data_IF_618065951550
#
_entry.id   IF_618065951550
#
_cell.length_a   1.000
_cell.length_b   1.000
_cell.length_c   1.000
_cell.angle_alpha   90.00
_cell.angle_beta   90.00
_cell.angle_gamma   90.00
#
_symmetry.space_group_name_H-M   'P 1'
#
loop_
_entity.id
_entity.type
_entity.pdbx_description
1 polymer ?
#
# COMPACT_ATOMS: atom_id res chain seq x y z
N UNK A 1 23.00 -14.81 -27.30
CA UNK A 1 21.32 -14.98 -26.54
C UNK A 1 21.91 -15.06 -25.47
N UNK A 2 21.60 -13.54 -24.84
CA UNK A 2 22.02 -13.66 -22.99
C UNK A 2 20.41 -14.07 -22.83
N UNK A 3 20.58 -15.00 -21.67
CA UNK A 3 19.59 -15.50 -21.27
C UNK A 3 19.08 -14.57 -20.18
N UNK A 4 17.40 -14.12 -20.08
CA UNK A 4 17.15 -13.49 -19.65
C UNK A 4 16.79 -14.07 -18.22
N UNK A 5 17.09 -13.44 -16.91
CA UNK A 5 17.28 -13.68 -15.31
C UNK A 5 15.80 -14.24 -15.33
N UNK A 6 15.61 -15.66 -14.96
CA UNK A 6 14.59 -16.19 -14.08
C UNK A 6 13.93 -15.53 -13.33
N UNK A 7 13.42 -14.69 -12.73
CA UNK A 7 13.01 -14.12 -11.41
C UNK A 7 12.14 -14.99 -11.10
N UNK A 8 12.65 -15.36 -9.87
CA UNK A 8 11.74 -16.41 -9.01
C UNK A 8 10.75 -16.20 -8.19
N UNK A 9 9.72 -16.75 -7.99
CA UNK A 9 8.48 -15.86 -7.59
C UNK A 9 8.84 -15.62 -6.14
N UNK A 10 8.47 -14.13 -5.47
CA UNK A 10 8.62 -13.88 -4.28
C UNK A 10 8.22 -14.33 -3.40
N UNK A 11 8.24 -15.31 -2.80
CA UNK A 11 8.17 -16.08 -1.24
C UNK A 11 7.57 -14.97 -0.55
N UNK A 12 6.33 -15.02 0.15
CA UNK A 12 5.60 -14.29 0.90
C UNK A 12 5.99 -14.68 2.08
N UNK A 13 6.61 -14.12 3.13
CA UNK A 13 7.32 -14.13 4.15
C UNK A 13 5.99 -14.32 5.30
N UNK A 14 6.01 -14.76 6.38
CA UNK A 14 5.07 -15.61 7.12
C UNK A 14 3.93 -13.91 7.65
N UNK A 15 4.93 -12.92 7.89
CA UNK A 15 4.52 -11.87 8.48
C UNK A 15 3.37 -10.91 7.29
N UNK A 16 4.12 -11.15 5.96
CA UNK A 16 2.88 -10.95 4.59
C UNK A 16 1.71 -11.59 4.56
N UNK A 17 2.20 -12.60 4.73
CA UNK A 17 0.95 -13.90 4.74
C UNK A 17 0.06 -13.50 5.72
N UNK A 18 0.17 -13.25 7.14
CA UNK A 18 -0.50 -13.32 8.10
C UNK A 18 -1.81 -12.05 8.05
N UNK A 19 -0.66 -10.64 7.84
CA UNK A 19 -1.81 -9.72 7.15
C UNK A 19 -2.77 -9.99 6.24
N UNK A 20 -2.27 -10.70 4.76
CA UNK A 20 -3.19 -10.71 4.07
C UNK A 20 -4.47 -11.24 4.34
N UNK A 21 -4.18 -12.50 5.20
CA UNK A 21 -5.04 -12.84 5.97
C UNK A 21 -6.13 -12.14 6.98
N UNK A 22 -5.51 -11.15 7.25
CA UNK A 22 -6.27 -9.95 8.33
C UNK A 22 -6.79 -8.79 7.50
N UNK A 23 -6.76 -8.96 6.05
CA UNK A 23 -7.23 -8.13 4.69
C UNK A 23 -6.32 -6.69 5.09
N UNK A 24 -5.47 -6.47 3.72
CA UNK A 24 -5.09 -4.95 3.86
C UNK A 24 -5.44 -4.73 2.43
N UNK A 25 -6.41 -3.45 2.83
CA UNK A 25 -6.75 -2.58 2.20
C UNK A 25 -5.56 -1.03 1.36
N UNK A 26 -5.32 -1.56 -0.05
CA UNK A 26 -4.74 -0.46 -0.93
C UNK A 26 -5.10 0.31 -1.45
N UNK A 27 -4.62 1.79 -1.17
CA UNK A 27 -5.37 2.89 -1.75
C UNK A 27 -3.78 3.47 -2.82
N UNK A 28 -4.11 3.61 -4.08
CA UNK A 28 -3.71 3.96 -5.36
C UNK A 28 -4.12 5.53 -5.66
N UNK A 29 -2.89 5.99 -5.38
CA UNK A 29 -3.25 7.49 -6.06
C UNK A 29 -3.70 7.43 -7.59
N UNK A 30 -4.97 8.34 -8.15
CA UNK A 30 -6.03 8.47 -9.03
C UNK A 30 -5.47 9.85 -9.90
N UNK A 31 -5.70 9.77 -11.11
CA UNK A 31 -5.65 11.08 -11.91
C UNK A 31 -6.39 10.35 -13.16
N UNK A 32 -7.01 11.94 -13.97
CA UNK A 32 -6.99 11.91 -15.52
C UNK A 32 -6.27 12.50 -16.27
N UNK A 33 -6.48 11.79 -17.71
CA UNK A 33 -5.17 11.50 -18.37
C UNK A 33 -5.39 12.92 -18.81
N UNK A 34 -6.32 13.40 -19.33
CA UNK A 34 -6.80 15.09 -19.74
C UNK A 34 -6.60 16.15 -18.68
N UNK A 35 -6.19 16.73 -18.74
CA UNK A 35 -5.74 18.41 -17.74
C UNK A 35 -6.78 19.25 -17.33
N UNK A 36 -7.75 19.30 -18.28
CA UNK A 36 -9.01 19.83 -17.98
C UNK A 36 -10.18 19.36 -16.67
N UNK A 37 -9.97 17.96 -16.19
CA UNK A 37 -11.05 17.55 -15.58
C UNK A 37 -10.31 16.97 -14.41
N UNK A 38 -11.21 17.76 -13.02
CA UNK A 38 -10.94 16.60 -11.41
C UNK A 38 -11.25 15.31 -12.19
N UNK A 39 -10.87 14.45 -11.19
CA UNK A 39 -10.67 12.85 -10.75
C UNK A 39 -10.76 12.46 -9.27
N UNK A 40 -11.19 11.32 -9.46
CA UNK A 40 -11.14 10.97 -8.07
C UNK A 40 -9.56 10.79 -7.69
N UNK A 41 -9.51 11.20 -6.84
CA UNK A 41 -7.79 11.84 -6.24
C UNK A 41 -7.32 9.97 -5.59
N UNK A 42 -8.17 9.04 -5.52
CA UNK A 42 -7.42 8.16 -5.39
C UNK A 42 -8.62 6.28 -5.68
N UNK A 43 -8.64 5.38 -6.34
CA UNK A 43 -8.72 4.12 -6.17
C UNK A 43 -8.42 3.41 -5.42
N UNK A 44 -9.33 2.01 -4.80
CA UNK A 44 -8.51 1.19 -3.43
C UNK A 44 -9.32 0.28 -4.01
N UNK A 45 -8.42 -1.14 -3.10
CA UNK A 45 -8.60 -2.35 -3.49
C UNK A 45 -8.35 -3.13 -2.35
N UNK A 46 -8.98 -4.41 -2.01
CA UNK A 46 -8.79 -5.09 -1.07
C UNK A 46 -7.73 -6.23 -1.42
N UNK A 47 -6.84 -6.25 -0.81
CA UNK A 47 -5.31 -7.16 -0.66
C UNK A 47 -5.87 -8.24 -0.48
N UNK A 48 -5.95 -9.68 -0.72
CA UNK A 48 -6.19 -10.85 -0.18
C UNK A 48 -5.05 -11.67 -0.80
N UNK A 49 -4.98 -12.87 -0.16
CA UNK A 49 -3.63 -13.73 -0.69
C UNK A 49 -4.51 -14.20 -2.13
N UNK A 50 -5.78 -14.31 -2.34
CA UNK A 50 -6.61 -15.30 -3.93
C UNK A 50 -5.81 -13.71 -4.97
N UNK A 51 -6.25 -12.33 -4.46
CA UNK A 51 -6.09 -11.69 -5.12
C UNK A 51 -4.76 -11.29 -6.03
N UNK A 52 -3.36 -11.62 -4.85
CA UNK A 52 -2.19 -11.05 -5.17
C UNK A 52 -1.75 -12.75 -6.05
N UNK A 53 -2.07 -14.27 -5.96
CA UNK A 53 -2.12 -15.28 -6.64
C UNK A 53 -2.58 -14.87 -7.57
N UNK A 54 -3.59 -14.75 -8.12
CA UNK A 54 -4.27 -14.15 -9.00
C UNK A 54 -3.53 -13.23 -10.27
N UNK A 55 -3.09 -11.97 -9.81
CA UNK A 55 -2.28 -11.32 -10.16
C UNK A 55 -1.25 -11.86 -10.65
N UNK A 56 -0.68 -12.38 -9.99
CA UNK A 56 0.88 -13.06 -10.08
C UNK A 56 0.76 -14.18 -11.56
N UNK A 57 -0.03 -15.09 -11.20
CA UNK A 57 -1.01 -16.22 -12.28
C UNK A 57 -0.95 -15.02 -13.71
N UNK A 58 -1.64 -14.24 -13.68
CA UNK A 58 -2.23 -13.52 -14.97
C UNK A 58 -0.46 -12.60 -15.28
N UNK A 59 0.41 -12.42 -14.98
CA UNK A 59 1.41 -11.54 -15.52
C UNK A 59 2.60 -12.35 -15.93
N UNK A 60 2.90 -13.95 -15.34
CA UNK A 60 3.08 -15.12 -16.03
C UNK A 60 2.61 -15.57 -17.27
N UNK A 61 0.86 -15.11 -17.41
CA UNK A 61 0.23 -15.61 -18.53
C UNK A 61 1.14 -14.46 -19.90
N UNK A 62 1.08 -13.24 -19.36
CA UNK A 62 1.51 -12.09 -20.03
C UNK A 62 2.93 -12.45 -20.45
N UNK A 63 4.12 -12.92 -19.84
CA UNK A 63 4.91 -13.30 -20.35
C UNK A 63 5.22 -14.28 -20.79
N UNK A 64 4.55 -15.63 -20.54
CA UNK A 64 4.86 -16.91 -21.52
C UNK A 64 3.92 -17.09 -22.56
N UNK A 65 2.71 -16.48 -22.30
CA UNK A 65 2.28 -15.44 -24.25
C UNK A 65 2.43 -14.76 -24.92
N UNK A 66 3.74 -13.99 -24.54
CA UNK A 66 3.89 -12.70 -24.89
C UNK A 66 2.50 -11.33 -24.91
N UNK A 67 1.58 -11.49 -24.59
CA UNK A 67 0.64 -10.40 -24.52
C UNK A 67 0.97 -8.94 -23.33
N UNK A 68 0.88 -7.94 -24.82
CA UNK A 68 1.22 -6.84 -24.63
C UNK A 68 0.40 -6.48 -23.57
N UNK A 69 -0.59 -6.76 -23.30
CA UNK A 69 -1.65 -6.26 -21.94
C UNK A 69 -2.90 -7.25 -21.34
N UNK A 70 -2.88 -7.93 -20.63
CA UNK A 70 -4.30 -8.69 -20.10
C UNK A 70 -5.38 -7.13 -19.53
N UNK A 71 -6.46 -6.95 -19.82
CA UNK A 71 -7.80 -6.59 -19.51
C UNK A 71 -9.07 -7.20 -18.67
N UNK A 72 -8.54 -6.80 -17.35
CA UNK A 72 -9.99 -7.87 -16.28
C UNK A 72 -11.15 -6.75 -16.04
N UNK A 73 -12.30 -7.46 -15.98
CA UNK A 73 -13.51 -6.55 -15.91
C UNK A 73 -12.94 -6.62 -14.06
N UNK A 74 -12.70 -5.58 -13.24
CA UNK A 74 -12.57 -5.84 -11.67
C UNK A 74 -12.17 -4.36 -11.98
N UNK A 75 -13.66 -4.08 -11.05
CA UNK A 75 -13.78 -2.34 -10.43
C UNK A 75 -12.84 -2.10 -9.16
N UNK A 76 -12.47 -0.81 -8.91
CA UNK A 76 -11.77 -0.70 -7.39
C UNK A 76 -13.03 -0.93 -6.34
N UNK A 77 -12.94 -1.43 -5.37
CA UNK A 77 -13.44 -1.48 -3.77
C UNK A 77 -14.17 0.36 -3.48
N UNK A 78 -13.37 1.20 -3.63
CA UNK A 78 -13.76 2.23 -3.26
C UNK A 78 -13.07 3.29 -4.17
N UNK A 79 -13.56 4.58 -4.46
CA UNK A 79 -12.56 5.39 -5.48
C UNK A 79 -13.45 7.18 -4.69
N UNK A 80 -12.56 7.87 -4.22
CA UNK A 80 -12.82 9.58 -4.27
C UNK A 80 -13.47 10.18 -4.75
N UNK A 81 -15.35 10.05 -4.52
CA UNK A 81 -16.14 10.67 -5.32
C UNK A 81 -16.67 12.14 -4.82
N UNK A 82 -16.50 12.57 -3.82
CA UNK A 82 -16.87 14.02 -3.72
C UNK A 82 -16.14 15.32 -4.40
N UNK A 83 -17.19 15.95 -5.02
CA UNK A 83 -16.24 16.90 -5.99
C UNK A 83 -15.63 16.57 -7.48
N UNK A 84 -15.99 15.01 -7.90
CA UNK A 84 -15.10 14.71 -9.06
C UNK A 84 -16.42 15.00 -10.39
N UNK A 85 -16.06 16.15 -10.84
CA UNK A 85 -17.19 16.79 -11.91
C UNK A 85 -17.77 15.32 -13.21
N UNK A 86 -17.06 14.14 -13.00
CA UNK A 86 -17.43 13.61 -14.02
C UNK A 86 -17.11 11.78 -13.42
N UNK A 87 -18.33 11.24 -13.66
CA UNK A 87 -18.91 9.70 -13.06
C UNK A 87 -18.26 8.75 -14.07
N UNK A 88 -17.36 8.19 -13.59
CA UNK A 88 -17.42 6.98 -14.24
C UNK A 88 -17.71 5.79 -14.50
N UNK A 89 -17.68 5.14 -15.45
CA UNK A 89 -19.25 4.42 -16.31
C UNK A 89 -18.80 2.82 -15.82
N UNK A 90 -17.24 2.67 -16.25
CA UNK A 90 -16.56 1.33 -15.73
C UNK A 90 -14.69 1.43 -15.67
N UNK A 91 -14.80 0.34 -14.58
CA UNK A 91 -13.49 0.17 -14.64
C UNK A 91 -12.85 -0.84 -15.05
N UNK A 92 -11.64 -1.44 -15.00
CA UNK A 92 -10.88 -2.41 -15.39
C UNK A 92 -9.36 -2.28 -14.81
N UNK A 93 -8.86 -3.73 -14.33
CA UNK A 93 -7.88 -3.57 -14.20
C UNK A 93 -6.89 -4.34 -15.41
N UNK A 94 -5.55 -3.26 -15.31
CA UNK A 94 -4.60 -3.81 -16.42
C UNK A 94 -3.81 -4.51 -16.04
N UNK A 95 -3.05 -5.08 -16.68
CA UNK A 95 -1.84 -5.92 -16.42
C UNK A 95 -1.25 -6.48 -17.82
N UNK A 96 0.33 -5.59 -17.55
CA UNK A 96 1.11 -5.83 -18.69
C UNK A 96 2.49 -6.16 -17.76
N UNK A 97 2.95 -7.26 -18.22
CA UNK A 97 4.26 -7.81 -17.82
C UNK A 97 3.99 -7.77 -16.38
N UNK A 98 5.07 -6.97 -15.90
CA UNK A 98 5.45 -7.22 -14.28
C UNK A 98 4.64 -5.82 -13.45
N UNK A 99 3.34 -4.88 -14.34
CA UNK A 99 2.90 -4.14 -13.47
C UNK A 99 1.32 -4.09 -13.36
N UNK A 100 0.47 -3.26 -13.05
CA UNK A 100 -0.44 -3.18 -12.59
C UNK A 100 -1.31 -1.82 -12.60
N UNK A 101 -2.55 -1.65 -13.01
CA UNK A 101 -3.45 -0.65 -12.62
C UNK A 101 -4.79 -0.68 -13.04
N UNK A 102 -5.54 0.06 -12.23
CA UNK A 102 -6.91 0.78 -12.85
C UNK A 102 -6.89 1.38 -14.10
N UNK A 103 -8.35 0.90 -14.77
CA UNK A 103 -8.60 2.17 -16.25
C UNK A 103 -9.75 2.22 -15.64
N UNK A 104 -10.31 3.69 -15.73
CA UNK A 104 -11.52 3.74 -15.26
C UNK A 104 -11.98 4.96 -17.18
N UNK A 105 -13.23 4.50 -17.33
CA UNK A 105 -13.69 4.79 -18.72
C UNK A 105 -15.02 6.16 -18.07
N UNK A 106 -14.43 7.61 -18.20
CA UNK A 106 -15.49 8.51 -17.58
C UNK A 106 -16.46 8.75 -18.35
N UNK A 107 -17.87 9.15 -18.46
CA UNK A 107 -18.94 9.71 -19.22
C UNK A 107 -18.93 10.87 -20.48
N UNK A 108 -17.52 11.29 -20.06
CA UNK A 108 -16.78 12.10 -20.87
C UNK A 108 -15.88 11.37 -21.77
N UNK A 109 -15.11 12.75 -22.11
CA UNK A 109 -13.66 12.65 -23.30
C UNK A 109 -12.57 12.09 -21.96
N UNK A 110 -11.35 11.32 -22.72
CA UNK A 110 -10.55 11.11 -21.74
C UNK A 110 -10.57 9.63 -21.27
N UNK A 111 -9.31 9.40 -19.99
CA UNK A 111 -9.52 8.00 -18.84
C UNK A 111 -9.12 8.69 -17.73
N UNK A 112 -9.86 7.98 -16.98
CA UNK A 112 -9.14 8.14 -15.48
C UNK A 112 -7.75 6.77 -15.08
N UNK A 113 -6.97 6.79 -14.61
CA UNK A 113 -5.90 6.37 -14.21
C UNK A 113 -5.54 6.10 -13.15
N UNK A 114 -5.63 4.94 -12.53
CA UNK A 114 -4.23 4.95 -11.39
C UNK A 114 -2.45 5.01 -11.72
N UNK A 115 -2.35 5.65 -10.46
CA UNK A 115 -0.58 5.09 -10.82
C UNK A 115 -0.29 3.51 -10.95
N UNK A 116 0.36 3.73 -11.72
CA UNK A 116 1.35 1.94 -12.13
C UNK A 116 1.99 0.87 -10.60
N UNK A 117 1.55 0.20 -10.31
CA UNK A 117 2.50 -0.39 -9.06
C UNK A 117 3.38 -1.82 -9.75
N UNK A 118 4.40 -1.76 -9.90
CA UNK A 118 5.26 -3.22 -9.80
C UNK A 118 4.25 -4.46 -8.63
N UNK A 119 4.14 -5.70 -8.85
CA UNK A 119 3.63 -6.45 -8.32
C UNK A 119 4.86 -7.00 -7.54
N UNK A 120 5.75 -6.46 -7.57
CA UNK A 120 7.61 -7.22 -6.91
C UNK A 120 7.30 -6.25 -5.95
N UNK A 121 7.27 -5.21 -6.34
CA UNK A 121 7.24 -3.75 -4.99
C UNK A 121 5.93 -3.98 -3.96
N UNK A 122 5.02 -3.86 -4.57
CA UNK A 122 3.97 -4.79 -4.07
C UNK A 122 4.24 -5.64 -2.87
N UNK A 123 4.59 -6.87 -3.45
CA UNK A 123 4.86 -8.15 -2.31
C UNK A 123 5.85 -7.29 -1.28
N UNK A 124 6.89 -6.25 -1.64
CA UNK A 124 8.24 -6.09 -0.97
C UNK A 124 7.50 -4.91 0.23
N UNK A 125 6.33 -4.32 -0.11
CA UNK A 125 5.63 -3.05 0.75
C UNK A 125 5.23 -4.19 2.17
N UNK A 126 4.17 -5.17 1.02
CA UNK A 126 3.64 -6.31 2.34
C UNK A 126 4.25 -6.97 3.25
N UNK A 127 5.58 -6.92 2.98
CA UNK A 127 6.34 -7.32 4.01
C UNK A 127 6.97 -6.36 5.48
N UNK A 128 7.08 -4.86 4.98
CA UNK A 128 7.34 -3.97 5.87
C UNK A 128 6.22 -4.17 7.35
N UNK A 129 6.52 -3.33 8.50
CA UNK A 129 5.08 -3.42 8.99
C UNK A 129 4.39 -1.90 9.18
N UNK A 130 3.45 -1.72 9.63
CA UNK A 130 2.86 -0.20 10.09
C UNK A 130 3.54 0.43 10.89
N UNK A 131 4.63 -0.26 11.12
CA UNK A 131 6.10 0.62 12.34
C UNK A 131 7.01 0.82 11.62
N UNK A 132 6.85 0.14 10.69
CA UNK A 132 8.48 0.46 9.37
C UNK A 132 8.51 1.49 9.39
N UNK A 133 9.75 2.83 9.52
CA UNK A 133 10.16 4.05 9.33
C UNK A 133 9.86 4.40 7.33
N UNK A 134 8.94 5.12 7.06
CA UNK A 134 9.13 5.22 5.36
C UNK A 134 10.02 5.30 4.51
N UNK A 135 11.31 5.75 5.09
CA UNK A 135 12.71 5.81 4.50
C UNK A 135 12.81 4.48 4.31
N UNK A 136 12.56 3.09 4.64
CA UNK A 136 13.08 1.47 4.89
C UNK A 136 11.92 1.27 4.06
N UNK A 137 10.77 2.00 3.17
CA UNK A 137 9.46 1.24 2.71
C UNK A 137 10.03 1.53 1.31
N UNK A 138 9.52 0.59 0.26
CA UNK A 138 9.40 0.75 -1.41
C UNK A 138 9.22 2.22 -1.67
N UNK A 139 9.43 2.79 -2.87
CA UNK A 139 9.43 3.96 -3.17
C UNK A 139 7.93 4.41 -3.56
N UNK A 140 7.20 5.35 -3.03
CA UNK A 140 5.95 5.72 -3.22
C UNK A 140 4.61 5.29 -2.01
N UNK A 141 5.24 4.35 -1.66
CA UNK A 141 4.57 3.40 -0.39
C UNK A 141 4.81 3.91 0.84
N UNK A 142 4.02 3.96 1.72
CA UNK A 142 3.31 4.38 3.06
C UNK A 142 2.44 3.10 3.65
N UNK A 143 2.20 3.23 5.13
CA UNK A 143 1.50 2.70 5.77
C UNK A 143 0.62 3.86 6.49
N UNK A 144 -0.68 3.78 6.42
CA UNK A 144 -1.39 4.81 7.57
C UNK A 144 -2.93 3.80 7.82
N UNK A 145 -3.21 4.55 9.15
CA UNK A 145 -4.04 3.61 9.73
C UNK A 145 -4.19 2.15 9.55
N UNK A 146 -3.39 1.15 9.31
CA UNK A 146 -3.09 0.31 8.66
C UNK A 146 -3.67 -0.25 6.97
N UNK A 147 -3.84 0.78 6.74
CA UNK A 147 -4.16 0.62 5.09
C UNK A 147 -2.87 0.93 4.44
N UNK A 148 -2.37 0.43 3.18
CA UNK A 148 -1.15 0.51 2.51
C UNK A 148 -1.64 1.34 1.27
N UNK A 149 -0.54 2.68 0.89
CA UNK A 149 -0.87 3.76 0.47
C UNK A 149 0.06 3.84 -0.67
N UNK A 150 -0.12 3.80 -1.96
CA UNK A 150 0.51 4.22 -2.82
C UNK A 150 0.48 5.40 -4.18
N UNK A 151 1.72 6.20 -4.21
CA UNK A 151 1.38 7.71 -4.59
C UNK A 151 3.15 7.90 -5.01
N UNK A 152 3.26 7.98 -5.77
CA UNK A 152 4.53 7.59 -6.21
C UNK A 152 5.56 9.59 -6.35
N UNK A 153 4.09 9.69 -6.72
CA UNK A 153 4.67 11.23 -7.39
C UNK A 153 4.14 12.57 -6.47
N UNK A 154 3.33 11.90 -5.36
CA UNK A 154 2.60 13.05 -4.43
C UNK A 154 2.13 12.06 -3.05
N UNK A 155 3.00 11.81 -2.25
CA UNK A 155 2.06 10.84 -1.30
C UNK A 155 1.90 11.53 -0.27
N UNK A 156 2.42 12.64 0.19
CA UNK A 156 1.75 13.21 1.46
C UNK A 156 0.59 14.33 0.59
N UNK A 157 0.46 14.57 -0.28
CA UNK A 157 -0.92 14.87 -0.85
C UNK A 157 -1.77 13.77 -0.80
N UNK A 158 -1.76 12.59 -0.90
CA UNK A 158 -2.63 11.70 -1.39
C UNK A 158 -2.85 11.47 0.49
N UNK A 159 -2.10 11.26 1.40
CA UNK A 159 -2.10 11.21 2.65
C UNK A 159 -3.43 12.41 3.30
N UNK A 160 -2.66 13.54 3.02
CA UNK A 160 -3.82 14.45 3.05
C UNK A 160 -5.35 14.15 2.99
N UNK A 161 -5.50 13.89 1.27
CA UNK A 161 -6.73 13.83 1.07
C UNK A 161 -7.20 12.81 1.89
N UNK A 162 -6.88 11.57 2.11
CA UNK A 162 -7.04 10.27 2.65
C UNK A 162 -7.63 10.60 3.66
N UNK A 163 -6.83 11.58 4.91
CA UNK A 163 -7.25 12.19 6.33
C UNK A 163 -8.71 12.47 6.02
N UNK A 164 -9.23 13.29 5.07
CA UNK A 164 -10.01 14.06 4.85
C UNK A 164 -11.39 13.24 4.15
N UNK A 165 -10.96 11.92 3.64
CA UNK A 165 -12.14 11.35 2.89
C UNK A 165 -11.95 9.78 3.98
N UNK A 166 -11.17 9.30 4.19
CA UNK A 166 -11.15 8.31 5.53
C UNK A 166 -10.78 8.42 6.70
N UNK A 167 -11.46 9.58 7.44
CA UNK A 167 -11.44 10.27 8.84
C UNK A 167 -10.89 8.80 9.86
N UNK A 168 -11.37 7.78 9.45
CA UNK A 168 -11.03 6.54 10.38
C UNK A 168 -9.86 5.96 10.29
N UNK A 169 -9.19 6.26 8.80
CA UNK A 169 -7.72 5.56 9.09
C UNK A 169 -7.11 6.51 9.85
N UNK A 170 -7.00 7.85 9.87
CA UNK A 170 -6.08 9.17 10.64
C UNK A 170 -6.81 9.01 12.01
N UNK A 171 -7.73 8.52 12.24
CA UNK A 171 -8.01 7.98 13.69
C UNK A 171 -7.30 6.87 13.70
N UNK A 172 -7.16 5.85 13.03
CA UNK A 172 -6.29 4.70 13.66
C UNK A 172 -4.79 5.22 13.78
N UNK A 173 -4.51 5.91 12.57
CA UNK A 173 -3.15 6.28 13.01
C UNK A 173 -2.77 7.00 13.95
N UNK A 174 -3.58 7.89 14.53
CA UNK A 174 -3.33 8.42 15.64
C UNK A 174 -3.17 7.60 16.80
N UNK A 175 -4.36 6.77 17.18
CA UNK A 175 -3.93 5.29 18.13
C UNK A 175 -2.95 4.54 17.66
N UNK A 176 -2.30 4.27 16.57
CA UNK A 176 -0.91 3.84 16.67
C UNK A 176 -0.02 4.66 17.37
N UNK A 177 0.17 5.46 16.75
CA UNK A 177 1.23 6.30 17.17
C UNK A 177 1.19 6.86 18.55
N UNK A 178 -0.02 6.90 19.48
CA UNK A 178 0.14 7.08 20.95
C UNK A 178 0.42 5.62 21.52
N UNK A 179 -0.06 4.50 20.97
CA UNK A 179 0.12 3.39 21.24
C UNK A 179 1.99 3.16 21.14
N UNK A 180 2.46 3.60 20.31
CA UNK A 180 4.25 3.46 20.33
C UNK A 180 4.49 4.38 21.47
N UNK A 181 4.42 5.99 21.38
CA UNK A 181 5.21 6.97 22.32
C UNK A 181 4.26 6.11 23.64
N UNK A 182 3.49 5.42 24.05
CA UNK A 182 3.19 4.94 25.19
C UNK A 182 4.51 3.25 25.47
N UNK A 183 4.53 2.94 24.67
CA UNK A 183 5.69 1.48 24.25
C UNK A 183 6.93 1.87 24.77
N UNK A 184 7.19 3.06 24.33
CA UNK A 184 8.93 4.04 24.32
C UNK A 184 8.80 4.68 25.13
N UNK A 185 8.08 4.84 26.42
CA UNK A 185 8.12 5.46 27.34
C UNK A 185 8.19 4.53 28.76
N UNK A 186 7.63 3.37 28.65
CA UNK A 186 7.58 2.12 29.56
C UNK A 186 9.45 1.40 29.32
N UNK A 187 9.65 1.84 28.19
CA UNK A 187 10.87 0.19 27.60
C UNK A 187 12.15 1.64 28.68
N UNK A 188 11.50 3.17 28.30
CA UNK A 188 12.98 3.87 28.77
C UNK A 188 12.74 3.86 30.49
N UNK A 189 11.48 3.90 30.67
CA UNK A 189 11.62 3.77 32.72
C UNK A 189 12.14 2.52 33.16
N UNK A 190 11.80 1.27 32.29
CA UNK A 190 12.31 0.37 32.99
C UNK A 190 13.58 -0.21 32.42
N UNK A 191 14.41 0.55 31.64
CA UNK A 191 16.06 0.70 31.54
C UNK A 191 16.59 1.44 33.00
N UNK A 192 16.07 2.95 33.20
CA UNK A 192 16.21 3.03 34.28
C UNK A 192 16.31 2.63 35.71
N UNK A 193 14.96 1.75 35.83
CA UNK A 193 14.58 1.02 37.03
C UNK A 193 15.95 -0.06 37.06
N UNK A 194 16.10 -0.41 35.85
CA UNK A 194 16.89 -1.41 35.76
C UNK A 194 18.71 -0.83 36.52
N UNK A 195 19.25 0.45 36.06
CA UNK A 195 20.43 0.81 36.29
C UNK A 195 20.31 1.45 37.75
N UNK A 196 19.35 1.27 38.39
CA UNK A 196 19.53 2.16 39.55
C UNK A 196 19.41 1.18 40.44
N UNK A 197 20.52 -0.29 40.41
CA UNK A 197 20.66 -1.00 41.56
C UNK A 197 21.28 -0.63 42.82
N UNK A 198 20.62 -0.85 43.97
CA UNK A 198 21.11 0.04 44.95
C UNK A 198 22.77 -0.67 45.10
N UNK A 199 23.81 -0.01 45.65
CA UNK A 199 24.82 -0.48 45.93
C UNK A 199 24.73 -1.38 47.69
N UNK A 200 24.78 -2.66 47.38
CA UNK A 200 25.31 -3.55 48.25
C UNK A 200 26.16 -3.06 49.38
N UNK A 201 25.78 -2.04 50.35
CA UNK A 201 26.99 -1.91 51.64
C UNK A 201 26.87 -3.36 52.06
N UNK A 202 28.47 -4.09 52.05
CA UNK A 202 29.24 -5.02 52.96
C UNK A 202 29.60 -4.75 54.26
N UNK A 203 28.91 -5.27 55.16
CA UNK A 203 29.16 -5.33 56.63
C UNK A 203 30.46 -5.51 56.68
N UNK A 204 30.90 -4.58 56.96
CA UNK A 204 32.51 -4.48 58.12
C UNK A 204 32.61 -5.69 59.31
N UNK A 205 33.18 -6.28 59.45
CA UNK A 205 33.48 -7.44 60.57
C UNK A 205 34.41 -6.66 61.37
#
# INVERSE_FOLDING_TARGET
MTSEPQQEPVAVGAAGAARLEAGVRLYIQAFFTNDHTSGPPFAAMDLDTTVLKDMTRRQQLCVQERLSLLEVDLSPADHGHEGSEVAIRSWGLRIPGSDFWFHGQPKGEGACQTRAIAVDELWSALQTDAETPQEEMPEGFAWFGGALVYGPDDLDDLLEVLEDYRPELAAKERELEMALAIAEEKSASLQQASTASPARRSPKL
#
